data_IF_851776554324
#
_entry.id   IF_851776554324
#
_cell.length_a   1.000
_cell.length_b   1.000
_cell.length_c   1.000
_cell.angle_alpha   90.00
_cell.angle_beta   90.00
_cell.angle_gamma   90.00
#
_symmetry.space_group_name_H-M   'P 1'
#
loop_
_entity.id
_entity.type
_entity.pdbx_description
1 polymer ?
#
# COMPACT_ATOMS: atom_id res chain seq x y z
N UNK A 1 -11.91 -13.62 -15.88
CA UNK A 1 -10.80 -13.41 -17.14
C UNK A 1 -11.05 -15.14 -17.70
N UNK A 2 -10.85 -16.02 -16.97
CA UNK A 2 -11.11 -17.48 -17.01
C UNK A 2 -12.21 -17.74 -18.42
N UNK A 3 -13.29 -17.30 -18.17
CA UNK A 3 -14.60 -17.84 -18.92
C UNK A 3 -14.08 -16.85 -20.44
N UNK A 4 -13.40 -16.05 -20.56
CA UNK A 4 -13.15 -15.25 -21.44
C UNK A 4 -11.70 -15.81 -22.22
N UNK A 5 -11.00 -16.28 -21.60
CA UNK A 5 -9.81 -17.11 -21.80
C UNK A 5 -10.02 -18.47 -22.54
N UNK A 6 -11.10 -19.24 -22.22
CA UNK A 6 -11.77 -20.06 -22.85
C UNK A 6 -12.13 -19.93 -24.42
N UNK A 7 -13.03 -18.46 -24.13
CA UNK A 7 -13.30 -18.16 -25.47
C UNK A 7 -11.90 -17.91 -26.98
N UNK A 8 -11.03 -17.13 -26.16
CA UNK A 8 -9.95 -16.78 -26.80
C UNK A 8 -9.00 -18.07 -27.59
N UNK A 9 -9.29 -19.10 -26.53
CA UNK A 9 -8.37 -20.02 -26.47
C UNK A 9 -8.91 -21.30 -28.02
N UNK A 10 -10.33 -21.16 -27.70
CA UNK A 10 -11.39 -21.77 -29.31
C UNK A 10 -11.11 -20.87 -29.96
N UNK A 11 -11.26 -19.69 -29.94
CA UNK A 11 -11.14 -18.82 -31.12
C UNK A 11 -9.85 -19.15 -32.18
N UNK A 12 -8.51 -19.11 -31.17
CA UNK A 12 -7.04 -19.56 -31.51
C UNK A 12 -7.07 -21.04 -32.21
N UNK A 13 -7.92 -21.96 -31.66
CA UNK A 13 -7.57 -23.16 -31.65
C UNK A 13 -8.44 -23.78 -33.50
N UNK A 14 -9.75 -22.56 -33.15
CA UNK A 14 -11.01 -23.04 -34.40
C UNK A 14 -10.41 -22.11 -36.01
N UNK A 15 -9.59 -20.68 -35.12
CA UNK A 15 -8.87 -19.91 -36.69
C UNK A 15 -7.67 -20.84 -37.14
N UNK A 16 -6.85 -21.21 -36.33
CA UNK A 16 -5.46 -21.94 -37.06
C UNK A 16 -5.86 -22.99 -38.13
N UNK A 17 -7.19 -23.73 -37.43
CA UNK A 17 -7.58 -24.87 -38.50
C UNK A 17 -8.31 -24.36 -39.79
N UNK A 18 -9.02 -23.34 -39.37
CA UNK A 18 -9.71 -22.42 -40.91
C UNK A 18 -8.54 -21.89 -41.61
N UNK A 19 -7.71 -21.04 -41.38
CA UNK A 19 -6.50 -20.79 -41.87
C UNK A 19 -6.02 -21.78 -42.58
N UNK A 20 -5.56 -22.65 -42.30
CA UNK A 20 -4.89 -23.71 -42.54
C UNK A 20 -5.95 -24.36 -43.89
N UNK A 21 -7.42 -24.47 -43.91
CA UNK A 21 -8.40 -24.85 -44.99
C UNK A 21 -8.87 -23.56 -45.92
N UNK A 22 -8.41 -22.39 -45.92
CA UNK A 22 -8.49 -21.73 -46.89
C UNK A 22 -7.33 -21.64 -47.67
N UNK A 23 -7.82 -21.93 -49.27
CA UNK A 23 -7.00 -22.01 -50.40
C UNK A 23 -6.33 -20.73 -50.76
N UNK A 24 -6.68 -19.75 -51.18
CA UNK A 24 -6.76 -18.33 -51.65
C UNK A 24 -5.14 -17.82 -50.49
N UNK A 25 -4.32 -18.09 -51.46
CA UNK A 25 -3.33 -17.21 -50.28
C UNK A 25 -3.62 -15.54 -49.49
N UNK A 26 -3.94 -15.12 -50.29
CA UNK A 26 -4.50 -13.62 -49.84
C UNK A 26 -5.41 -13.64 -48.74
N UNK A 27 -6.13 -14.13 -49.08
CA UNK A 27 -7.40 -15.15 -47.85
C UNK A 27 -6.93 -15.40 -46.20
N UNK A 28 -6.01 -16.15 -46.38
CA UNK A 28 -4.85 -17.27 -45.94
C UNK A 28 -4.71 -15.95 -44.68
N UNK A 29 -3.82 -15.11 -45.82
CA UNK A 29 -2.91 -14.10 -44.78
C UNK A 29 -3.28 -13.18 -44.38
N UNK A 30 -4.34 -12.65 -44.82
CA UNK A 30 -5.61 -11.59 -44.05
C UNK A 30 -5.85 -12.19 -42.70
N UNK A 31 -6.56 -13.51 -42.67
CA UNK A 31 -7.38 -14.09 -41.65
C UNK A 31 -6.09 -14.72 -40.68
N UNK A 32 -4.90 -15.05 -41.13
CA UNK A 32 -4.10 -15.02 -40.34
C UNK A 32 -3.55 -13.71 -39.27
N UNK A 33 -3.44 -12.50 -40.07
CA UNK A 33 -2.65 -11.41 -39.28
C UNK A 33 -4.28 -11.26 -38.26
N UNK A 34 -5.48 -11.24 -39.02
CA UNK A 34 -6.16 -11.16 -38.07
C UNK A 34 -6.51 -11.51 -36.62
N UNK A 35 -6.08 -12.68 -37.17
CA UNK A 35 -5.97 -14.38 -35.87
C UNK A 35 -4.73 -13.93 -34.84
N UNK A 36 -3.06 -13.13 -35.19
CA UNK A 36 -2.68 -12.91 -34.79
C UNK A 36 -2.79 -11.48 -33.66
N UNK A 37 -3.69 -11.04 -34.37
CA UNK A 37 -3.74 -9.38 -33.65
C UNK A 37 -4.73 -9.64 -32.38
N UNK A 38 -5.83 -10.45 -32.75
CA UNK A 38 -6.85 -10.77 -31.33
C UNK A 38 -5.93 -11.39 -30.44
N UNK A 39 -5.46 -12.27 -31.02
CA UNK A 39 -4.10 -12.90 -29.54
C UNK A 39 -3.00 -12.10 -29.00
N UNK A 40 -2.12 -11.35 -29.66
CA UNK A 40 -1.45 -10.43 -29.10
C UNK A 40 -1.85 -9.16 -28.07
N UNK A 41 -3.58 -8.74 -28.62
CA UNK A 41 -4.21 -8.09 -27.71
C UNK A 41 -4.85 -8.79 -26.36
N UNK A 42 -4.72 -10.26 -26.52
CA UNK A 42 -5.46 -10.52 -25.21
C UNK A 42 -4.27 -11.00 -24.74
N UNK A 43 -3.02 -11.62 -25.13
CA UNK A 43 -1.69 -11.83 -24.02
C UNK A 43 -1.50 -10.76 -23.68
N UNK A 44 -1.85 -9.36 -24.31
CA UNK A 44 -1.28 -7.92 -23.61
C UNK A 44 -2.44 -7.34 -22.41
N UNK A 45 -3.59 -7.92 -22.73
CA UNK A 45 -4.64 -7.63 -21.62
C UNK A 45 -4.69 -8.27 -20.17
N UNK A 46 -3.95 -9.75 -20.48
CA UNK A 46 -3.78 -10.48 -19.41
C UNK A 46 -2.63 -10.52 -18.69
N UNK A 47 -1.66 -9.76 -19.33
CA UNK A 47 -0.08 -9.10 -18.47
C UNK A 47 -0.95 -8.13 -18.16
N UNK A 48 -1.79 -6.78 -18.76
CA UNK A 48 -1.76 -5.63 -18.00
C UNK A 48 -2.80 -5.91 -16.58
N UNK A 49 -3.90 -7.12 -16.74
CA UNK A 49 -4.35 -7.53 -15.86
C UNK A 49 -3.37 -7.93 -14.64
N UNK A 50 -2.29 -8.75 -14.96
CA UNK A 50 -1.44 -9.52 -13.98
C UNK A 50 -0.95 -8.22 -12.93
N UNK A 51 -0.27 -7.63 -14.04
CA UNK A 51 0.56 -6.39 -13.18
C UNK A 51 0.00 -5.47 -12.45
N UNK A 52 -1.72 -5.31 -12.97
CA UNK A 52 -2.30 -4.82 -11.48
C UNK A 52 -2.39 -5.31 -10.64
N UNK A 53 -2.82 -6.21 -10.74
CA UNK A 53 -2.75 -7.55 -9.48
C UNK A 53 -2.10 -7.45 -8.61
N UNK A 54 -0.56 -7.30 -9.22
CA UNK A 54 0.45 -7.51 -8.59
C UNK A 54 0.87 -6.43 -7.94
N UNK A 55 0.49 -5.28 -8.45
CA UNK A 55 0.49 -4.08 -7.91
C UNK A 55 -0.35 -4.13 -6.42
N UNK A 56 -1.72 -4.28 -6.84
CA UNK A 56 -2.59 -4.24 -5.64
C UNK A 56 -2.32 -5.30 -4.58
N UNK A 57 -1.67 -6.67 -4.69
CA UNK A 57 -1.35 -7.06 -3.71
C UNK A 57 -0.25 -6.96 -2.76
N UNK A 58 0.89 -6.16 -3.74
CA UNK A 58 1.82 -5.74 -3.03
C UNK A 58 1.25 -4.67 -2.06
N UNK A 59 0.76 -3.70 -2.35
CA UNK A 59 -0.15 -2.41 -1.74
C UNK A 59 -0.63 -2.84 -0.46
N UNK A 60 -1.45 -3.97 -0.87
CA UNK A 60 -1.87 -4.81 0.70
C UNK A 60 -1.06 -5.00 2.04
N UNK A 61 -0.05 -5.89 0.84
CA UNK A 61 1.00 -6.26 1.98
C UNK A 61 1.56 -5.12 2.92
N UNK A 62 2.00 -4.55 2.14
CA UNK A 62 2.96 -3.05 2.45
C UNK A 62 1.79 -2.42 3.84
N UNK A 63 0.27 -2.63 3.34
CA UNK A 63 -0.58 -1.41 3.69
C UNK A 63 -0.76 -2.37 5.78
N UNK A 64 -1.17 -3.28 5.27
CA UNK A 64 -1.39 -4.66 6.18
C UNK A 64 0.02 -4.70 7.37
N UNK A 65 1.47 -4.72 6.93
CA UNK A 65 2.39 -4.12 7.72
C UNK A 65 2.43 -3.19 8.30
N UNK A 66 2.02 -1.86 7.48
CA UNK A 66 1.93 -0.61 8.48
C UNK A 66 1.20 -0.64 9.42
N UNK A 67 -0.16 -0.89 8.88
CA UNK A 67 -1.62 -1.15 10.06
C UNK A 67 -1.15 -1.83 11.38
N UNK A 68 -0.31 -3.01 11.23
CA UNK A 68 -0.28 -4.04 12.50
C UNK A 68 0.74 -3.57 13.26
N UNK A 69 1.77 -2.71 12.72
CA UNK A 69 2.80 -1.77 13.53
C UNK A 69 2.50 -0.52 14.36
N UNK A 70 1.70 -0.05 13.44
CA UNK A 70 0.58 1.46 13.70
C UNK A 70 -0.18 0.58 15.09
N UNK A 71 -0.44 -0.48 15.18
CA UNK A 71 -1.22 -1.07 16.08
C UNK A 71 -0.91 -0.99 17.66
N UNK A 72 0.07 -1.99 17.00
CA UNK A 72 1.19 -2.38 18.48
C UNK A 72 1.84 -1.30 19.03
N UNK A 73 2.05 0.14 18.53
CA UNK A 73 3.05 1.05 18.62
C UNK A 73 1.51 1.72 19.76
N UNK A 74 0.72 1.90 19.12
CA UNK A 74 -0.62 2.50 20.02
C UNK A 74 -0.64 1.58 21.22
N UNK A 75 -0.74 0.60 21.23
CA UNK A 75 -1.49 -0.32 22.19
C UNK A 75 -0.46 -0.44 23.22
N UNK A 76 0.90 -0.15 23.19
CA UNK A 76 2.07 0.06 23.74
C UNK A 76 1.83 1.31 24.90
N UNK A 77 1.53 2.77 23.46
CA UNK A 77 1.15 3.83 24.55
C UNK A 77 0.59 3.83 25.34
N UNK A 78 -0.81 3.48 24.89
CA UNK A 78 -2.04 3.22 25.99
C UNK A 78 -1.53 2.08 27.04
N UNK A 79 -1.07 1.23 27.35
CA UNK A 79 -0.60 0.58 28.37
C UNK A 79 0.77 1.07 29.02
N UNK A 80 1.49 1.54 28.57
CA UNK A 80 2.38 2.49 29.68
C UNK A 80 1.87 2.98 30.30
N UNK A 81 0.74 4.08 29.53
CA UNK A 81 -0.45 5.33 29.99
C UNK A 81 -1.01 4.41 31.29
N UNK A 82 -1.89 3.41 31.45
CA UNK A 82 -2.29 3.17 32.22
C UNK A 82 -1.01 3.00 33.35
N UNK A 83 -0.05 2.43 32.88
CA UNK A 83 0.59 1.67 34.18
C UNK A 83 1.13 3.02 34.89
N UNK A 84 1.56 3.81 34.29
CA UNK A 84 1.66 4.97 34.87
C UNK A 84 1.08 5.45 35.90
N UNK A 85 -0.38 5.59 35.50
CA UNK A 85 -1.48 6.01 36.35
C UNK A 85 -1.71 5.28 37.10
N UNK A 86 -1.72 3.72 37.18
CA UNK A 86 -1.66 3.06 38.34
C UNK A 86 -0.62 3.12 39.54
N UNK A 87 0.48 3.40 39.14
CA UNK A 87 1.46 4.20 40.01
C UNK A 87 1.17 5.54 40.86
N UNK A 88 0.15 6.30 40.94
CA UNK A 88 -0.45 7.20 41.84
C UNK A 88 -1.16 6.40 43.16
N UNK A 89 -1.14 6.82 44.38
CA UNK A 89 0.08 8.12 44.39
C UNK A 89 1.01 8.14 44.59
N UNK A 90 2.03 8.89 44.24
CA UNK A 90 3.38 9.42 44.49
C UNK A 90 3.84 9.73 45.79
N UNK A 91 4.70 8.73 46.24
CA UNK A 91 5.24 8.64 47.61
C UNK A 91 5.06 7.68 48.46
N UNK A 92 4.44 8.30 49.71
CA UNK A 92 3.91 7.72 51.34
C UNK A 92 4.80 6.95 51.63
N UNK A 93 6.17 6.60 51.37
CA UNK A 93 7.26 6.02 52.34
C UNK A 93 8.20 5.98 51.17
N UNK A 94 9.61 5.90 52.28
CA UNK A 94 10.71 5.82 51.12
C UNK A 94 10.98 4.71 50.08
N UNK A 95 10.83 3.36 50.35
CA UNK A 95 10.49 2.30 49.77
C UNK A 95 9.72 2.52 48.99
N UNK A 96 8.00 2.97 48.82
CA UNK A 96 7.98 3.22 47.95
C UNK A 96 8.12 4.09 46.81
N UNK A 97 8.79 5.53 47.17
CA UNK A 97 9.36 6.22 46.14
C UNK A 97 10.29 5.49 45.34
N UNK A 98 11.25 4.64 45.59
CA UNK A 98 12.47 3.82 45.23
C UNK A 98 12.16 2.97 44.19
N UNK A 99 10.40 2.20 44.62
CA UNK A 99 9.47 1.51 43.82
C UNK A 99 9.55 2.29 42.63
N UNK A 100 8.65 3.27 42.64
CA UNK A 100 8.73 4.53 41.34
C UNK A 100 9.58 5.02 40.69
N UNK A 101 10.52 5.54 41.31
CA UNK A 101 12.09 5.26 40.67
C UNK A 101 12.69 4.51 39.77
N UNK A 102 12.62 2.79 40.20
CA UNK A 102 12.58 1.73 39.56
C UNK A 102 11.74 1.82 38.20
N UNK A 103 10.48 2.09 38.25
CA UNK A 103 9.77 2.13 37.29
C UNK A 103 9.64 3.18 36.46
N UNK A 104 10.21 4.17 36.51
CA UNK A 104 10.31 5.22 35.65
C UNK A 104 11.55 5.44 34.72
N UNK A 105 12.42 4.58 35.48
CA UNK A 105 13.95 4.78 34.90
C UNK A 105 13.36 3.16 34.05
N UNK A 106 12.91 2.06 33.96
CA UNK A 106 12.46 1.21 33.32
C UNK A 106 11.86 1.38 31.72
N UNK A 107 10.98 2.31 32.01
CA UNK A 107 10.13 3.18 31.41
C UNK A 107 10.93 3.55 30.10
N UNK A 108 11.66 4.78 30.77
CA UNK A 108 12.66 5.49 29.90
C UNK A 108 13.83 5.03 29.00
N UNK A 109 14.20 3.13 29.70
CA UNK A 109 14.75 2.52 28.78
C UNK A 109 14.21 1.70 27.44
N UNK A 110 12.69 1.59 28.09
CA UNK A 110 11.67 0.57 27.14
C UNK A 110 11.07 1.74 25.94
N UNK A 111 11.23 3.16 26.31
CA UNK A 111 10.64 4.07 25.26
C UNK A 111 12.03 4.41 24.59
N UNK A 112 13.37 4.31 24.84
CA UNK A 112 14.33 4.49 24.20
C UNK A 112 14.49 3.37 23.28
N UNK A 113 14.07 2.00 23.58
CA UNK A 113 13.74 0.99 22.38
C UNK A 113 12.81 1.11 21.39
N UNK A 114 11.95 1.85 21.82
CA UNK A 114 10.47 1.87 21.37
C UNK A 114 10.86 2.91 20.00
N UNK A 115 11.89 3.81 20.45
CA UNK A 115 11.74 4.90 19.79
C UNK A 115 12.62 4.47 17.93
N UNK A 116 12.80 3.38 17.90
CA UNK A 116 13.47 2.76 16.73
C UNK A 116 12.18 1.92 15.69
N UNK A 117 11.45 1.60 16.57
CA UNK A 117 10.33 0.77 16.46
C UNK A 117 9.06 2.04 15.13
N UNK A 118 8.91 3.41 16.12
CA UNK A 118 8.17 4.58 15.85
C UNK A 118 9.07 4.79 14.29
N UNK A 119 10.09 5.02 14.70
CA UNK A 119 11.33 5.44 13.21
C UNK A 119 11.12 5.33 11.92
N UNK A 120 10.79 3.21 12.43
CA UNK A 120 10.81 2.28 11.27
C UNK A 120 9.49 2.64 10.45
N UNK A 121 8.50 2.88 11.25
CA UNK A 121 7.06 2.66 10.83
C UNK A 121 6.79 3.68 10.46
N UNK A 122 7.34 5.24 10.94
CA UNK A 122 7.32 6.10 10.22
C UNK A 122 7.68 6.04 8.30
N UNK A 123 9.55 5.53 8.47
CA UNK A 123 9.71 5.30 7.37
C UNK A 123 8.73 4.27 6.43
N UNK A 124 8.18 3.57 6.98
CA UNK A 124 7.58 2.64 6.24
C UNK A 124 6.12 3.56 5.54
N UNK A 125 5.77 4.25 6.70
CA UNK A 125 4.39 4.66 6.02
C UNK A 125 4.77 6.12 4.94
N UNK A 126 5.93 6.29 5.37
CA UNK A 126 6.43 7.41 3.96
C UNK A 126 6.66 6.83 2.61
N UNK A 127 6.93 6.01 2.79
CA UNK A 127 7.56 5.03 1.62
C UNK A 127 5.63 4.52 1.00
N UNK A 128 5.37 3.96 1.33
CA UNK A 128 4.05 3.84 1.16
C UNK A 128 2.87 4.61 0.49
N UNK A 129 3.09 5.66 1.06
CA UNK A 129 2.51 7.31 0.82
C UNK A 129 3.61 7.57 -0.68
N UNK A 130 4.08 7.60 -0.48
CA UNK A 130 5.26 7.76 -1.91
C UNK A 130 4.80 7.00 -3.31
N UNK A 131 4.47 5.50 -2.32
CA UNK A 131 4.74 4.39 -3.61
C UNK A 131 3.17 4.60 -4.07
N UNK A 132 2.29 4.93 -3.44
CA UNK A 132 0.98 5.49 -4.06
C UNK A 132 0.65 6.14 -4.67
N UNK A 133 1.42 7.67 -4.45
CA UNK A 133 0.24 8.63 -4.74
C UNK A 133 -0.31 9.46 -3.56
N UNK A 134 -0.54 8.96 -2.24
CA UNK A 134 -1.76 9.01 -1.67
C UNK A 134 -1.30 10.38 -0.59
N UNK A 135 0.00 11.03 -0.80
CA UNK A 135 -0.20 12.53 0.24
C UNK A 135 -1.05 13.10 0.24
N UNK A 136 -1.94 13.56 1.44
CA UNK A 136 -2.59 14.81 1.45
C UNK A 136 -1.91 15.77 0.66
N UNK A 137 -2.72 16.62 0.01
CA UNK A 137 -2.72 17.84 -0.62
C UNK A 137 -2.19 18.67 0.62
N UNK A 138 -1.49 19.02 1.06
CA UNK A 138 -1.11 20.21 2.46
C UNK A 138 -1.05 21.51 1.77
N UNK A 139 -2.42 21.41 1.68
CA UNK A 139 -2.69 23.14 1.26
C UNK A 139 -2.68 24.12 3.10
N UNK A 140 -1.58 24.20 2.58
CA UNK A 140 -0.90 25.28 3.87
C UNK A 140 -1.62 26.27 3.43
N UNK A 141 -2.39 26.79 3.90
CA UNK A 141 -3.34 28.37 4.13
C UNK A 141 -2.50 29.43 4.82
N UNK A 142 -1.06 29.54 4.52
CA UNK A 142 -0.03 30.48 5.09
C UNK A 142 -0.93 31.38 5.62
N UNK A 143 -1.13 31.62 7.19
CA UNK A 143 -1.67 32.09 7.87
C UNK A 143 -1.31 33.87 7.65
N UNK A 144 -0.08 33.95 7.12
CA UNK A 144 0.41 35.34 5.91
C UNK A 144 0.17 35.51 4.79
N UNK A 145 -0.18 34.77 4.08
CA UNK A 145 -0.70 34.84 2.74
C UNK A 145 -1.28 36.28 3.03
N UNK A 146 -0.90 37.73 2.41
CA UNK A 146 -1.87 38.41 2.34
C UNK A 146 -2.78 38.93 1.24
N UNK A 147 -3.91 39.56 1.29
CA UNK A 147 -5.15 39.15 0.11
C UNK A 147 -4.28 39.67 -1.15
N UNK A 148 -4.49 38.53 -1.94
CA UNK A 148 -3.79 38.75 -3.47
C UNK A 148 -5.02 39.93 -3.92
N UNK A 149 -5.13 41.18 -4.12
CA UNK A 149 -5.54 42.31 -5.03
C UNK A 149 -5.88 41.66 -6.59
N UNK A 150 -7.09 41.11 -6.37
CA UNK A 150 -6.94 40.90 -7.74
C UNK A 150 -7.60 42.07 -8.88
N UNK A 151 -7.08 42.70 -9.49
CA UNK A 151 -7.28 43.73 -10.65
C UNK A 151 -8.66 42.67 -11.38
N UNK A 152 -9.89 43.28 -11.51
CA UNK A 152 -10.87 43.23 -12.51
C UNK A 152 -10.51 43.55 -14.13
N UNK A 153 -10.23 42.87 -14.53
CA UNK A 153 -9.94 43.59 -16.04
C UNK A 153 -11.53 42.36 -16.74
#
# INVERSE_FOLDING_TARGET
MDAHGDVVRSVEQMGVKLVRSVEDLNERENLGGRLRNVSERWHHMESLANSVRTRLTNAQEEWEKLVSQLSENVYWCESQSSALLDEQPVGGSLARVQQQNEFVKNLERELDRRQRSVDECITLAHSYLMQHDLRPRMHTPSALAAPSDEPQG
#
